data_IF_368025439184
#
_entry.id   IF_368025439184
#
_cell.length_a   1.000
_cell.length_b   1.000
_cell.length_c   1.000
_cell.angle_alpha   90.00
_cell.angle_beta   90.00
_cell.angle_gamma   90.00
#
_symmetry.space_group_name_H-M   'P 1'
#
loop_
_entity.id
_entity.type
_entity.pdbx_description
1 polymer ?
#
# COMPACT_ATOMS: atom_id res chain seq x y z
N UNK A 1 -16.71 -29.79 -19.82
CA UNK A 1 -17.21 -29.33 -18.71
C UNK A 1 -17.36 -30.06 -17.37
N UNK A 2 -16.59 -30.68 -17.21
CA UNK A 2 -16.07 -31.40 -15.98
C UNK A 2 -14.93 -30.99 -15.73
N UNK A 3 -14.32 -30.37 -16.42
CA UNK A 3 -12.42 -30.58 -16.29
C UNK A 3 -12.37 -28.21 -15.80
N UNK A 4 -13.58 -27.90 -16.98
CA UNK A 4 -13.90 -26.59 -16.69
C UNK A 4 -14.40 -26.17 -14.95
N UNK A 5 -15.27 -27.04 -14.96
CA UNK A 5 -15.88 -26.86 -13.20
C UNK A 5 -15.05 -26.99 -12.46
N UNK A 6 -13.87 -28.56 -12.50
CA UNK A 6 -12.86 -28.49 -11.60
C UNK A 6 -11.84 -27.42 -11.77
N UNK A 7 -11.75 -26.82 -12.95
CA UNK A 7 -10.66 -25.37 -12.80
C UNK A 7 -11.38 -24.01 -12.09
N UNK A 8 -12.50 -24.10 -12.56
CA UNK A 8 -13.14 -23.07 -11.49
C UNK A 8 -13.15 -23.24 -10.14
N UNK A 9 -13.48 -24.53 -9.78
CA UNK A 9 -13.73 -24.87 -8.13
C UNK A 9 -12.34 -24.42 -7.70
N UNK A 10 -11.05 -25.10 -7.92
CA UNK A 10 -9.78 -24.66 -8.09
C UNK A 10 -9.17 -23.34 -7.68
N UNK A 11 -9.95 -22.65 -8.85
CA UNK A 11 -9.42 -21.18 -8.57
C UNK A 11 -10.14 -20.51 -8.18
N UNK A 12 -12.02 -21.14 -7.11
CA UNK A 12 -12.16 -20.34 -6.30
C UNK A 12 -11.72 -20.53 -4.78
N UNK A 13 -11.12 -21.91 -4.91
CA UNK A 13 -10.83 -22.36 -3.60
C UNK A 13 -9.39 -21.67 -3.21
N UNK A 14 -8.75 -21.66 -4.49
CA UNK A 14 -7.12 -20.69 -4.46
C UNK A 14 -7.38 -19.40 -3.74
N UNK A 15 -8.15 -18.93 -4.41
CA UNK A 15 -8.74 -16.86 -4.34
C UNK A 15 -9.14 -17.53 -2.52
N UNK A 16 -10.04 -17.98 -2.10
CA UNK A 16 -10.35 -17.88 -0.89
C UNK A 16 -9.61 -18.35 0.13
N UNK A 17 -8.27 -19.29 0.07
CA UNK A 17 -7.17 -19.07 0.71
C UNK A 17 -6.13 -18.16 0.51
N UNK A 18 -6.47 -17.23 -0.27
CA UNK A 18 -5.16 -16.11 -0.36
C UNK A 18 -5.87 -15.04 0.28
N UNK A 19 -6.90 -14.78 0.09
CA UNK A 19 -7.96 -13.40 0.94
C UNK A 19 -8.19 -14.30 2.47
N UNK A 20 -8.08 -15.53 2.90
CA UNK A 20 -8.19 -15.79 3.99
C UNK A 20 -6.36 -15.20 4.47
N UNK A 21 -5.63 -15.12 4.31
CA UNK A 21 -4.31 -14.77 4.98
C UNK A 21 -4.20 -13.39 5.38
N UNK A 22 -5.35 -12.23 4.29
CA UNK A 22 -5.79 -11.01 5.01
C UNK A 22 -6.83 -11.23 6.04
N UNK A 23 -7.73 -11.86 5.84
CA UNK A 23 -8.95 -11.87 6.84
C UNK A 23 -8.48 -12.68 8.57
N UNK A 24 -7.58 -13.09 8.50
CA UNK A 24 -6.25 -14.08 9.37
C UNK A 24 -5.82 -12.92 10.60
N UNK A 25 -5.20 -11.54 9.39
CA UNK A 25 -4.87 -10.39 10.21
C UNK A 25 -6.34 -9.37 10.53
N UNK A 26 -7.12 -9.26 9.68
CA UNK A 26 -8.26 -8.28 9.69
C UNK A 26 -9.59 -8.72 9.53
N UNK A 27 -10.00 -9.21 10.71
CA UNK A 27 -11.36 -10.00 10.80
C UNK A 27 -12.27 -9.79 10.64
N UNK A 28 -12.35 -7.98 10.85
CA UNK A 28 -13.13 -6.97 11.09
C UNK A 28 -13.93 -6.47 9.41
N UNK A 29 -13.11 -6.93 8.51
CA UNK A 29 -13.54 -7.05 6.91
C UNK A 29 -14.67 -7.21 6.11
N UNK A 30 -15.75 -6.03 6.09
CA UNK A 30 -17.12 -6.27 5.16
C UNK A 30 -17.04 -6.91 4.16
N UNK A 31 -17.98 -7.58 4.00
CA UNK A 31 -18.23 -8.74 2.75
C UNK A 31 -18.13 -7.88 1.27
N UNK A 32 -18.13 -6.71 1.13
CA UNK A 32 -17.48 -5.98 -0.27
C UNK A 32 -15.75 -5.93 0.06
N UNK A 33 -15.40 -5.32 1.01
CA UNK A 33 -14.08 -5.31 0.94
C UNK A 33 -13.16 -6.63 0.65
N UNK A 34 -13.64 -7.99 1.41
CA UNK A 34 -13.27 -9.25 0.91
C UNK A 34 -13.54 -9.73 -0.12
N UNK A 35 -14.72 -9.39 -1.19
CA UNK A 35 -14.99 -9.05 -2.56
C UNK A 35 -13.83 -8.62 -3.50
N UNK A 36 -13.52 -7.36 -2.52
CA UNK A 36 -12.18 -6.43 -3.43
C UNK A 36 -11.37 -7.15 -3.74
N UNK A 37 -10.48 -7.39 -2.17
CA UNK A 37 -9.13 -8.05 -2.04
C UNK A 37 -9.53 -9.44 -2.44
N UNK A 38 -9.83 -10.37 -2.93
CA UNK A 38 -10.43 -11.36 -3.78
C UNK A 38 -10.23 -11.25 -5.02
N UNK A 39 -10.57 -10.03 -5.91
CA UNK A 39 -10.71 -9.86 -6.85
C UNK A 39 -9.31 -9.33 -7.70
N UNK A 40 -8.15 -9.16 -6.55
CA UNK A 40 -6.81 -8.39 -6.93
C UNK A 40 -6.23 -9.26 -7.80
N UNK A 41 -6.27 -10.63 -7.16
CA UNK A 41 -4.96 -11.48 -8.02
C UNK A 41 -5.52 -11.93 -9.26
N UNK A 42 -6.63 -12.00 -9.86
CA UNK A 42 -6.30 -12.07 -11.27
C UNK A 42 -6.67 -11.02 -11.62
N UNK A 43 -7.32 -9.35 -11.34
CA UNK A 43 -7.00 -8.42 -11.82
C UNK A 43 -5.21 -7.90 -12.14
N UNK A 44 -4.55 -8.39 -11.15
CA UNK A 44 -3.00 -8.53 -11.61
C UNK A 44 -2.65 -9.43 -12.22
N UNK A 45 -2.78 -10.10 -12.42
CA UNK A 45 -2.55 -11.48 -13.30
C UNK A 45 -2.97 -11.20 -14.77
N UNK A 46 -3.89 -10.86 -15.33
CA UNK A 46 -4.27 -10.21 -16.25
C UNK A 46 -3.86 -8.37 -16.85
N UNK A 47 -3.74 -7.52 -15.91
CA UNK A 47 -2.43 -6.76 -16.10
C UNK A 47 -0.97 -7.14 -16.50
N UNK A 48 -0.39 -7.65 -15.61
CA UNK A 48 0.89 -8.20 -15.58
C UNK A 48 1.54 -8.80 -16.10
N UNK A 49 0.62 -9.63 -17.58
CA UNK A 49 0.89 -10.06 -18.73
C UNK A 49 1.14 -8.68 -19.83
N UNK A 50 0.43 -7.61 -19.85
CA UNK A 50 0.69 -6.31 -20.71
C UNK A 50 1.15 -5.67 -20.10
N UNK A 51 1.60 -5.60 -18.55
CA UNK A 51 2.68 -4.33 -18.33
C UNK A 51 2.98 -4.65 -16.58
N UNK A 52 4.73 -5.30 -16.64
CA UNK A 52 5.11 -6.08 -15.66
C UNK A 52 5.32 -4.89 -14.66
N UNK A 53 4.51 -4.64 -13.30
CA UNK A 53 4.49 -3.91 -12.35
C UNK A 53 4.83 -4.91 -10.76
N UNK A 54 4.54 -6.39 -11.52
CA UNK A 54 4.98 -7.25 -10.13
C UNK A 54 6.16 -7.86 -10.69
N UNK A 55 6.92 -8.22 -10.33
CA UNK A 55 7.87 -10.09 -10.86
C UNK A 55 7.29 -11.54 -10.91
N UNK A 56 7.40 -11.95 -11.82
CA UNK A 56 6.24 -13.00 -12.22
C UNK A 56 6.73 -14.00 -10.69
N UNK A 57 7.81 -14.05 -10.14
CA UNK A 57 7.72 -14.84 -8.74
C UNK A 57 7.04 -14.58 -7.85
N UNK A 58 7.12 -13.02 -7.65
CA UNK A 58 6.20 -12.20 -6.60
C UNK A 58 4.50 -12.27 -6.84
N UNK A 59 4.01 -12.90 -8.16
CA UNK A 59 2.64 -12.91 -8.67
C UNK A 59 2.23 -13.92 -7.50
N UNK A 60 3.06 -14.93 -7.77
CA UNK A 60 2.72 -16.34 -6.65
C UNK A 60 1.89 -16.18 -5.20
N UNK A 61 3.15 -14.80 -4.60
CA UNK A 61 3.23 -14.35 -3.59
C UNK A 61 2.43 -13.60 -3.69
N UNK A 62 2.13 -12.39 -4.17
CA UNK A 62 0.90 -11.48 -4.04
C UNK A 62 0.01 -11.10 -2.60
N UNK A 63 -0.43 -11.47 -1.96
CA UNK A 63 -1.40 -11.59 -0.71
C UNK A 63 0.03 -11.61 -0.11
N UNK A 64 0.89 -12.16 0.16
CA UNK A 64 1.79 -12.42 1.22
C UNK A 64 3.01 -10.49 0.91
N UNK A 65 3.30 -10.60 -0.15
CA UNK A 65 4.28 -9.84 -0.44
C UNK A 65 4.23 -8.26 -0.74
N UNK A 66 2.66 -8.58 -1.40
CA UNK A 66 2.35 -7.05 -1.88
C UNK A 66 1.18 -6.55 -0.77
N UNK A 67 0.14 -7.28 -0.69
CA UNK A 67 -0.98 -6.88 0.22
C UNK A 67 -0.75 -7.04 1.64
N UNK A 68 -0.79 -7.54 2.18
CA UNK A 68 -0.26 -7.93 3.68
C UNK A 68 0.79 -7.09 3.94
N UNK A 69 1.79 -6.84 2.76
CA UNK A 69 2.42 -6.39 3.30
C UNK A 69 2.71 -4.31 3.46
N UNK A 70 1.83 -4.19 2.55
CA UNK A 70 0.93 -3.02 2.22
C UNK A 70 -0.20 -2.63 3.17
N UNK A 71 -1.00 -3.50 4.22
CA UNK A 71 -2.05 -3.58 5.30
C UNK A 71 -0.96 -3.26 6.62
N UNK A 72 0.73 -4.28 6.20
CA UNK A 72 1.16 -3.28 7.51
C UNK A 72 1.42 -1.64 7.80
N UNK A 73 0.84 -1.04 7.41
CA UNK A 73 0.64 0.23 7.83
C UNK A 73 -0.42 0.31 8.68
N UNK A 74 -1.45 -0.34 8.54
CA UNK A 74 -2.83 -0.42 8.93
C UNK A 74 -2.89 -1.30 10.39
N UNK A 75 -1.24 -1.33 10.66
CA UNK A 75 -0.71 -2.60 12.12
C UNK A 75 -0.61 -1.22 13.15
N UNK A 76 -0.29 0.40 12.38
CA UNK A 76 0.34 0.99 12.96
C UNK A 76 -0.73 2.21 13.10
N UNK A 77 -1.17 2.61 12.20
CA UNK A 77 -1.90 4.02 12.33
C UNK A 77 -3.55 3.30 11.24
N UNK A 78 -4.55 3.62 12.33
CA UNK A 78 -5.72 3.85 11.59
C UNK A 78 -6.20 5.17 11.23
N UNK A 79 -6.50 5.46 10.08
CA UNK A 79 -6.91 6.87 9.18
C UNK A 79 -8.45 7.20 9.67
N UNK A 80 -8.47 8.31 10.15
CA UNK A 80 -9.85 8.71 10.48
C UNK A 80 -10.57 9.22 9.22
N UNK A 81 -11.79 9.21 8.89
CA UNK A 81 -12.73 9.26 7.95
C UNK A 81 -11.89 11.11 7.19
N UNK A 82 -12.20 11.20 6.30
CA UNK A 82 -11.88 12.82 5.41
C UNK A 82 -10.09 12.75 5.21
N UNK A 83 -9.09 11.80 6.21
CA UNK A 83 -7.83 11.50 6.28
C UNK A 83 -7.28 11.22 4.35
N UNK A 84 -6.30 12.24 4.08
CA UNK A 84 -6.01 12.36 2.60
C UNK A 84 -4.43 11.82 2.74
N UNK A 85 -4.53 10.69 2.06
CA UNK A 85 -3.02 10.13 1.91
C UNK A 85 -2.27 9.86 0.71
N UNK A 86 -1.08 10.55 0.40
CA UNK A 86 -0.19 10.48 -0.97
C UNK A 86 0.48 9.39 -1.16
N UNK A 87 0.37 8.19 -1.84
CA UNK A 87 1.41 7.25 -2.25
C UNK A 87 2.30 7.43 -3.09
N UNK A 88 3.30 7.69 -2.68
CA UNK A 88 4.83 7.83 -3.47
C UNK A 88 5.26 6.70 -4.18
N UNK A 89 5.12 7.06 -5.73
CA UNK A 89 5.73 5.85 -6.15
C UNK A 89 5.14 4.51 -6.31
N UNK A 90 3.44 4.88 -6.31
CA UNK A 90 2.62 3.73 -6.05
C UNK A 90 3.34 2.17 -6.58
N UNK A 91 3.85 2.12 -8.17
CA UNK A 91 4.57 1.15 -8.92
C UNK A 91 2.68 0.68 -9.47
N UNK A 92 2.42 -0.70 -8.80
CA UNK A 92 1.28 -1.17 -9.40
C UNK A 92 0.09 -1.16 -8.26
N UNK A 93 0.30 -0.19 -7.42
CA UNK A 93 -0.61 0.14 -6.29
C UNK A 93 -0.68 0.34 -5.06
N UNK A 94 1.10 0.04 -4.91
CA UNK A 94 1.24 -0.37 -3.77
C UNK A 94 1.91 0.35 -2.75
N UNK A 95 1.74 0.99 -1.57
CA UNK A 95 0.54 0.57 -0.30
C UNK A 95 -1.11 0.95 -0.63
N UNK A 96 -0.73 1.96 -1.66
CA UNK A 96 -2.24 2.65 -1.85
C UNK A 96 -3.77 1.72 -2.16
N UNK A 97 -3.62 0.92 -2.91
CA UNK A 97 -5.05 0.08 -3.31
C UNK A 97 -5.44 -0.77 -1.96
N UNK A 98 -4.35 -1.31 -1.56
CA UNK A 98 -4.93 -2.35 -0.13
C UNK A 98 -5.09 -1.51 0.73
N UNK A 99 -4.65 -0.22 0.95
CA UNK A 99 -5.08 0.59 2.25
C UNK A 99 -6.65 1.50 1.69
N UNK A 100 -6.74 1.85 0.47
CA UNK A 100 -8.02 2.00 0.15
C UNK A 100 -8.81 1.37 -0.15
N UNK A 101 -8.72 0.08 -0.17
CA UNK A 101 -9.80 -1.01 0.40
C UNK A 101 -10.02 -1.08 1.72
N UNK A 102 -9.30 -1.08 2.32
CA UNK A 102 -9.37 -1.09 4.12
C UNK A 102 -10.10 0.14 4.63
N UNK A 103 -9.67 1.31 3.99
CA UNK A 103 -10.27 2.68 4.57
C UNK A 103 -11.09 3.54 3.51
N UNK A 104 -12.12 2.85 3.24
CA UNK A 104 -12.96 3.68 2.60
C UNK A 104 -13.59 4.83 2.56
N UNK A 105 -13.61 5.62 3.93
CA UNK A 105 -13.58 6.53 4.11
C UNK A 105 -12.56 7.65 4.06
N UNK A 106 -11.28 7.38 3.45
CA UNK A 106 -9.85 7.76 3.53
C UNK A 106 -9.76 8.16 1.91
N UNK A 107 -9.00 9.19 1.79
CA UNK A 107 -9.08 9.88 0.58
C UNK A 107 -7.43 9.28 0.04
N UNK A 108 -7.09 9.39 -1.35
CA UNK A 108 -6.05 8.72 -1.34
C UNK A 108 -5.93 8.73 -2.59
N UNK A 109 -4.41 9.49 -2.73
CA UNK A 109 -3.57 10.29 -3.80
C UNK A 109 -2.70 9.27 -4.41
N UNK A 110 -2.39 8.50 -5.54
CA UNK A 110 -1.71 7.64 -5.92
C UNK A 110 -1.04 8.55 -7.13
N UNK A 111 0.64 8.38 -6.73
CA UNK A 111 1.32 9.09 -7.93
C UNK A 111 2.71 7.59 -8.38
N UNK A 112 2.71 7.71 -9.38
CA UNK A 112 3.87 7.00 -10.33
C UNK A 112 4.64 8.00 -11.64
N UNK A 113 5.89 8.16 -11.80
CA UNK A 113 6.42 8.87 -12.47
C UNK A 113 6.50 7.90 -14.04
N UNK A 114 5.81 6.32 -14.20
CA UNK A 114 5.46 5.97 -15.15
C UNK A 114 4.39 5.58 -15.56
N UNK A 115 3.77 6.41 -16.59
CA UNK A 115 2.55 6.47 -17.15
C UNK A 115 1.61 5.20 -17.23
N UNK A 116 2.43 4.23 -17.67
CA UNK A 116 1.97 2.59 -17.59
C UNK A 116 1.59 1.57 -16.26
N UNK A 117 2.06 2.35 -15.20
CA UNK A 117 2.37 1.47 -14.27
C UNK A 117 0.70 2.30 -13.37
N UNK A 118 0.28 3.89 -13.61
CA UNK A 118 -0.35 4.61 -13.33
C UNK A 118 -1.84 3.79 -14.79
N UNK A 119 -1.75 3.43 -15.70
CA UNK A 119 -2.80 2.41 -16.54
C UNK A 119 -3.41 1.77 -15.51
N UNK A 120 -2.57 0.62 -14.74
CA UNK A 120 -3.12 -0.16 -14.16
C UNK A 120 -3.39 -0.16 -12.90
N UNK A 121 -3.07 0.66 -12.27
CA UNK A 121 -3.92 1.22 -10.99
C UNK A 121 -5.09 2.01 -11.22
N UNK A 122 -4.76 2.58 -11.87
CA UNK A 122 -6.93 2.75 -12.54
C UNK A 122 -7.47 1.71 -13.00
N UNK A 123 -7.20 1.06 -13.97
CA UNK A 123 -7.89 -0.56 -14.30
C UNK A 123 -8.35 -1.43 -13.07
N UNK A 124 -7.28 -1.37 -12.19
CA UNK A 124 -7.63 -2.36 -10.54
C UNK A 124 -8.14 -1.47 -10.03
N UNK A 125 -8.35 -0.83 -9.87
CA UNK A 125 -8.90 0.41 -8.80
C UNK A 125 -10.75 0.01 -9.49
N UNK A 126 -10.91 0.67 -10.62
CA UNK A 126 -11.85 0.17 -11.39
C UNK A 126 -12.55 -1.05 -11.23
N UNK A 127 -11.73 -2.30 -11.52
CA UNK A 127 -12.13 -3.46 -12.13
C UNK A 127 -12.59 -3.90 -10.24
N UNK A 128 -12.56 -3.24 -9.09
CA UNK A 128 -12.81 -3.85 -7.87
C UNK A 128 -13.81 -2.51 -7.37
N UNK A 129 -13.85 -1.25 -7.89
CA UNK A 129 -14.82 -0.59 -7.57
C UNK A 129 -13.98 0.45 -6.64
N UNK A 130 -13.17 0.66 -6.92
CA UNK A 130 -12.78 1.31 -5.96
C UNK A 130 -13.39 3.47 -6.25
N UNK A 131 -13.50 4.29 -5.28
CA UNK A 131 -14.42 5.07 -5.09
C UNK A 131 -13.33 6.52 -4.72
N UNK A 132 -12.49 6.12 -3.66
CA UNK A 132 -11.78 7.27 -2.61
C UNK A 132 -10.03 6.60 -3.19
N UNK A 133 -10.10 6.63 -4.16
CA UNK A 133 -8.86 6.70 -4.93
C UNK A 133 -8.79 7.61 -6.16
N UNK A 134 -7.57 8.92 -6.21
CA UNK A 134 -7.23 9.00 -7.63
C UNK A 134 -5.69 8.70 -8.12
N UNK A 135 -5.27 8.67 -9.19
CA UNK A 135 -4.16 8.11 -9.80
C UNK A 135 -3.45 8.79 -10.34
N UNK A 136 -2.69 9.25 -10.23
CA UNK A 136 -1.66 10.68 -11.33
C UNK A 136 -0.47 10.14 -11.64
N UNK A 137 -0.26 10.43 -12.84
CA UNK A 137 0.71 10.13 -13.90
C UNK A 137 1.84 11.58 -13.34
N UNK A 138 3.25 11.09 -12.82
CA UNK A 138 3.85 12.56 -12.76
C UNK A 138 4.77 12.29 -11.15
N UNK A 139 5.41 13.48 -11.04
CA UNK A 139 6.68 13.17 -10.09
C UNK A 139 5.79 13.98 -8.52
N UNK A 140 6.12 13.32 -7.67
CA UNK A 140 5.65 13.76 -6.20
C UNK A 140 5.96 15.18 -5.85
N UNK A 141 7.23 16.09 -6.32
CA UNK A 141 7.86 16.59 -5.77
C UNK A 141 6.64 17.80 -6.73
N UNK A 142 6.26 17.44 -8.04
CA UNK A 142 5.56 18.65 -8.91
C UNK A 142 4.06 18.58 -7.55
N UNK A 143 3.58 17.60 -7.04
CA UNK A 143 1.88 17.80 -6.32
C UNK A 143 2.11 18.55 -5.53
N UNK A 144 0.79 19.59 -5.98
CA UNK A 144 0.58 21.06 -4.82
C UNK A 144 -0.49 20.73 -4.13
N UNK A 145 -1.14 19.89 -3.94
CA UNK A 145 -2.04 19.27 -2.72
C UNK A 145 -1.09 18.70 -1.67
N UNK A 146 -1.86 19.18 -0.23
CA UNK A 146 -1.30 18.82 0.63
C UNK A 146 -2.20 17.56 1.44
N UNK A 147 -1.43 16.72 2.46
CA UNK A 147 -1.61 15.71 2.53
C UNK A 147 -1.51 15.51 4.09
N UNK A 148 -2.69 14.76 4.76
CA UNK A 148 -1.91 14.51 6.32
C UNK A 148 -1.34 13.91 6.41
N UNK A 149 -1.21 12.22 5.50
CA UNK A 149 0.09 11.34 5.82
C UNK A 149 0.14 10.66 4.00
N UNK A 150 1.63 10.86 4.01
CA UNK A 150 2.30 9.85 2.73
C UNK A 150 2.89 8.22 3.17
N UNK A 151 2.48 7.35 2.49
CA UNK A 151 3.15 6.46 2.17
C UNK A 151 3.86 5.84 1.19
N UNK A 152 4.79 4.71 1.35
CA UNK A 152 5.44 4.46 0.14
C UNK A 152 5.69 3.42 0.45
N UNK A 153 6.18 2.21 -0.54
CA UNK A 153 7.29 1.06 -0.89
C UNK A 153 8.71 1.36 -1.88
N UNK A 154 9.75 0.86 -1.26
CA UNK A 154 11.04 0.77 -1.78
C UNK A 154 10.88 1.88 -3.00
N UNK A 155 11.03 3.03 -3.41
CA UNK A 155 11.47 4.42 -3.93
C UNK A 155 12.74 4.68 -3.94
N UNK A 156 12.97 5.06 -2.51
CA UNK A 156 14.30 5.52 -2.99
C UNK A 156 15.02 5.40 -1.01
N UNK A 157 16.82 5.83 -0.62
CA UNK A 157 16.64 6.46 0.65
C UNK A 157 15.93 7.79 1.44
N UNK A 158 15.25 7.69 2.75
CA UNK A 158 14.64 8.08 3.51
C UNK A 158 15.30 9.61 3.41
N UNK A 159 16.60 10.02 3.21
CA UNK A 159 16.89 11.58 3.18
C UNK A 159 16.25 12.14 1.79
N UNK A 160 16.80 11.48 0.72
CA UNK A 160 16.38 11.80 -0.78
C UNK A 160 14.73 12.12 -1.03
N UNK A 161 13.90 10.76 -0.58
CA UNK A 161 12.26 10.99 -0.01
C UNK A 161 11.51 12.22 0.06
N UNK A 162 11.89 12.38 2.23
CA UNK A 162 12.12 13.79 2.87
C UNK A 162 12.00 15.17 1.75
N UNK A 163 12.91 15.36 0.90
CA UNK A 163 13.20 16.42 0.00
C UNK A 163 12.07 16.28 -0.74
N UNK A 164 11.76 15.28 -1.47
CA UNK A 164 10.13 15.78 -2.08
C UNK A 164 9.05 15.69 -1.67
N UNK A 165 8.94 16.20 -0.40
CA UNK A 165 7.91 15.96 0.82
C UNK A 165 7.91 17.24 1.17
N UNK A 166 8.77 18.09 0.80
CA UNK A 166 8.67 19.56 1.43
C UNK A 166 7.65 20.17 1.18
N UNK A 167 6.76 21.02 2.25
CA UNK A 167 5.58 21.71 2.13
C UNK A 167 4.28 20.67 1.78
N UNK A 168 4.51 19.50 1.81
CA UNK A 168 3.06 18.53 1.34
C UNK A 168 2.44 18.36 2.33
N UNK A 169 2.66 18.82 3.92
CA UNK A 169 1.26 18.30 4.88
C UNK A 169 0.70 19.85 5.32
N UNK A 170 -0.40 18.93 5.87
CA UNK A 170 -1.53 19.72 5.89
C UNK A 170 -1.36 20.11 7.23
N UNK A 171 -2.37 21.01 7.75
CA UNK A 171 -1.56 21.93 9.39
C UNK A 171 -3.04 20.91 10.39
N UNK A 172 -3.76 20.88 9.74
CA UNK A 172 -4.69 20.21 10.64
C UNK A 172 -4.28 19.22 10.93
N UNK A 173 -4.91 18.42 12.23
CA UNK A 173 -4.50 17.00 12.60
C UNK A 173 -5.50 16.16 13.97
N UNK A 174 -6.20 15.36 13.07
CA UNK A 174 -7.25 14.90 13.50
C UNK A 174 -7.47 13.57 13.99
N UNK A 175 -5.93 12.77 13.51
CA UNK A 175 -5.76 11.40 13.60
C UNK A 175 -4.94 11.45 15.05
N UNK A 176 -4.97 9.85 15.03
CA UNK A 176 -4.30 9.61 16.66
C UNK A 176 -2.71 9.61 16.51
N UNK A 177 -2.07 9.71 15.28
CA UNK A 177 -0.75 9.85 14.92
C UNK A 177 -0.32 11.10 14.38
N UNK A 178 0.24 12.35 14.73
CA UNK A 178 1.04 13.24 14.20
C UNK A 178 1.29 13.44 12.33
N UNK A 179 0.60 14.25 11.16
CA UNK A 179 0.62 13.89 10.15
C UNK A 179 2.14 13.92 9.69
N UNK A 180 2.72 13.16 8.75
CA UNK A 180 4.22 12.51 8.30
C UNK A 180 4.14 11.42 7.38
N UNK A 181 4.89 10.67 7.65
CA UNK A 181 5.45 9.87 6.54
C UNK A 181 5.22 8.28 7.47
N UNK A 182 4.19 7.02 6.40
CA UNK A 182 4.70 5.74 6.79
C UNK A 182 5.40 4.77 5.73
N UNK A 183 6.19 4.48 5.80
CA UNK A 183 7.32 4.38 5.02
C UNK A 183 7.64 2.73 5.24
N UNK A 184 7.06 1.80 4.09
CA UNK A 184 7.34 0.21 4.18
C UNK A 184 8.89 0.08 3.64
N UNK A 185 9.86 -0.62 4.66
CA UNK A 185 10.87 -0.75 4.67
C UNK A 185 11.62 -2.19 4.62
N UNK A 186 12.88 -2.53 4.43
CA UNK A 186 13.32 -3.73 4.80
C UNK A 186 14.61 -3.84 5.35
N UNK A 187 15.29 -4.41 6.04
CA UNK A 187 16.28 -5.17 5.96
C UNK A 187 17.28 -3.96 7.12
N UNK A 188 18.79 -3.61 6.99
CA UNK A 188 19.34 -2.83 8.28
C UNK A 188 18.64 -1.36 7.60
N UNK A 189 18.34 -0.94 8.34
CA UNK A 189 18.32 1.23 8.05
C UNK A 189 19.03 1.75 9.25
N UNK A 190 19.85 1.49 9.85
CA UNK A 190 20.41 2.11 10.78
C UNK A 190 21.28 3.19 10.38
N UNK A 191 22.04 3.02 9.16
CA UNK A 191 23.01 4.59 8.59
C UNK A 191 21.50 5.23 7.71
N UNK A 192 20.87 4.27 7.20
CA UNK A 192 19.61 5.21 6.50
C UNK A 192 18.89 6.24 7.27
N UNK A 193 18.71 5.98 8.74
CA UNK A 193 17.97 6.79 9.34
C UNK A 193 18.43 7.61 10.05
N UNK A 194 20.11 7.45 10.23
CA UNK A 194 20.78 8.17 11.16
C UNK A 194 20.55 9.18 11.08
N UNK A 195 20.55 10.13 12.15
CA UNK A 195 19.89 11.58 12.66
C UNK A 195 18.28 12.01 12.62
N UNK A 196 17.59 10.91 11.84
CA UNK A 196 16.35 11.30 11.81
C UNK A 196 15.40 10.95 12.94
N UNK A 197 14.61 11.95 13.61
CA UNK A 197 14.02 11.07 14.47
C UNK A 197 12.47 10.36 13.95
N UNK A 198 12.75 9.20 14.24
CA UNK A 198 11.72 8.44 13.83
C UNK A 198 11.08 7.13 14.49
N UNK A 199 9.90 6.70 14.76
CA UNK A 199 9.46 5.50 14.96
C UNK A 199 9.64 4.19 14.33
N UNK A 200 10.01 2.65 14.57
CA UNK A 200 10.65 1.61 13.65
C UNK A 200 9.56 0.99 14.33
N UNK A 201 8.79 -0.05 13.55
CA UNK A 201 7.60 -0.94 13.80
C UNK A 201 8.34 -2.19 13.12
N UNK A 202 8.81 -3.00 13.80
CA UNK A 202 9.13 -4.23 13.07
C UNK A 202 7.69 -5.15 13.12
N UNK A 203 7.17 -5.44 11.39
CA UNK A 203 6.27 -6.12 11.10
C UNK A 203 6.59 -7.58 11.35
N UNK A 204 7.66 -8.21 11.77
CA UNK A 204 7.20 -9.69 12.81
C UNK A 204 6.43 -9.35 14.01
N UNK A 205 6.16 -8.41 14.62
CA UNK A 205 5.29 -8.45 15.86
C UNK A 205 3.83 -8.32 15.81
N UNK A 206 3.51 -8.77 14.13
CA UNK A 206 2.42 -8.15 13.90
C UNK A 206 1.77 -9.07 12.91
N UNK A 207 2.98 -9.89 11.92
CA UNK A 207 3.08 -10.97 11.31
C UNK A 207 3.40 -12.32 11.46
N UNK A 208 3.47 -13.45 11.30
CA UNK A 208 3.76 -15.15 11.16
C UNK A 208 4.76 -15.50 10.44
N UNK A 209 4.17 -14.88 9.45
CA UNK A 209 4.85 -15.29 8.06
C UNK A 209 6.43 -15.06 7.82
N UNK A 210 7.25 -15.93 7.97
CA UNK A 210 9.05 -15.78 7.50
C UNK A 210 8.75 -14.43 6.66
N UNK A 211 8.63 -13.76 5.38
CA UNK A 211 9.02 -12.50 5.08
C UNK A 211 8.79 -11.36 5.99
N UNK A 212 7.97 -11.78 7.23
CA UNK A 212 7.91 -10.21 7.63
C UNK A 212 9.59 -9.94 9.14
N UNK A 213 10.07 -10.92 8.83
CA UNK A 213 10.76 -10.98 10.11
C UNK A 213 12.51 -10.13 9.72
N UNK A 214 12.74 -9.62 8.38
CA UNK A 214 13.14 -8.50 8.16
C UNK A 214 12.33 -7.06 7.87
N UNK A 215 10.88 -7.02 7.73
CA UNK A 215 9.88 -5.82 7.42
C UNK A 215 9.88 -4.95 8.40
N UNK A 216 9.92 -3.56 8.00
CA UNK A 216 9.31 -2.62 8.43
C UNK A 216 8.34 -1.74 8.75
N UNK A 217 7.76 -0.79 9.47
CA UNK A 217 7.09 0.59 8.95
C UNK A 217 8.41 1.80 9.38
N UNK A 218 8.38 2.51 9.11
CA UNK A 218 9.17 4.11 9.52
C UNK A 218 8.55 4.51 9.00
N UNK A 219 8.00 5.04 10.97
CA UNK A 219 7.05 6.53 10.80
C UNK A 219 7.86 7.88 11.31
N UNK A 220 7.67 9.05 10.53
CA UNK A 220 8.35 10.18 10.95
C UNK A 220 7.19 11.30 10.90
N UNK A 221 7.09 11.74 12.04
CA UNK A 221 6.06 13.08 11.89
C UNK A 221 6.65 13.96 11.21
N UNK A 222 5.57 14.95 10.29
CA UNK A 222 6.08 16.11 9.94
C UNK A 222 6.70 17.06 10.69
N UNK A 223 7.27 17.55 11.82
CA UNK A 223 7.77 18.03 12.75
C UNK A 223 9.01 17.40 13.05
N UNK A 224 10.05 16.74 12.65
CA UNK A 224 10.81 15.56 12.65
C UNK A 224 11.82 15.91 11.68
N UNK A 225 11.44 16.55 10.30
CA UNK A 225 12.17 16.82 9.27
C UNK A 225 11.66 17.85 8.72
N UNK A 226 10.98 19.02 8.98
CA UNK A 226 10.91 19.99 8.72
C UNK A 226 11.86 20.97 9.31
N UNK A 227 12.97 20.76 10.20
CA UNK A 227 13.96 21.47 10.83
C UNK A 227 15.09 21.65 10.10
#
# INVERSE_FOLDING_TARGET
>A
MECEIKLIFAFYIINRMSVALIQKYFPELSEKQIEQFSKLESLYGEWNEKINVISRKDMESLYEKHILHSLGIAKIMEFAPDTKVLDVGTGGGFPGIPLAILFPETQFTLIDSIGKKITVVNAVAEGIGLTNLTAIHGRAEKVKEKFHFVVSRAVTQMPEFLRWLKGKFEKEQFNTKHNGVLYLKGGDLAEELAGLRCELFNLKNYFEEEFFDTKKVVYLSKGNFNS
#
